data_IF_465141884287
#
_entry.id   IF_465141884287
#
_cell.length_a   1.000
_cell.length_b   1.000
_cell.length_c   1.000
_cell.angle_alpha   90.00
_cell.angle_beta   90.00
_cell.angle_gamma   90.00
#
_symmetry.space_group_name_H-M   'P 1'
#
loop_
_entity.id
_entity.type
_entity.pdbx_description
1 polymer ?
#
# COMPACT_ATOMS: atom_id res chain seq x y z
N UNK A 1 1.21 -12.55 -0.53
CA UNK A 1 2.13 -11.80 -0.99
C UNK A 1 2.54 -12.21 -2.89
N UNK A 2 2.39 -13.41 -3.06
CA UNK A 2 2.46 -14.34 -4.47
C UNK A 2 1.48 -13.54 -5.74
N UNK A 3 0.11 -13.49 -5.21
CA UNK A 3 -0.62 -12.93 -5.96
C UNK A 3 -0.35 -11.57 -6.39
N UNK A 4 0.30 -10.41 -5.74
CA UNK A 4 0.53 -9.21 -6.56
C UNK A 4 2.16 -9.26 -7.16
N UNK A 5 3.15 -10.17 -7.19
CA UNK A 5 4.21 -10.52 -8.20
C UNK A 5 3.85 -11.37 -9.51
N UNK A 6 2.78 -12.03 -9.11
CA UNK A 6 2.58 -13.10 -10.26
C UNK A 6 1.81 -11.71 -10.89
N UNK A 7 0.69 -10.51 -10.44
CA UNK A 7 -0.15 -9.93 -10.96
C UNK A 7 0.61 -9.08 -11.97
N UNK A 8 1.66 -8.41 -11.39
CA UNK A 8 2.77 -7.70 -11.76
C UNK A 8 4.08 -8.67 -12.78
N UNK A 9 4.35 -9.85 -12.81
CA UNK A 9 4.57 -10.85 -13.85
C UNK A 9 3.46 -11.06 -15.29
N UNK A 10 2.17 -10.82 -14.91
CA UNK A 10 1.63 -11.48 -16.18
C UNK A 10 1.01 -10.45 -16.66
N UNK A 11 0.25 -9.29 -15.99
CA UNK A 11 -0.57 -8.27 -16.30
C UNK A 11 0.50 -7.07 -17.47
N UNK A 12 -0.46 -6.99 -18.62
CA UNK A 12 0.30 -5.30 -18.93
C UNK A 12 1.53 -4.21 -18.09
N UNK A 13 2.61 -4.35 -18.00
CA UNK A 13 3.24 -3.34 -17.42
C UNK A 13 2.50 -2.20 -16.53
N UNK A 14 1.33 -1.65 -17.50
CA UNK A 14 0.75 -0.21 -17.19
C UNK A 14 -0.26 -0.97 -15.88
N UNK A 15 -0.94 -1.98 -15.87
CA UNK A 15 -1.77 -2.19 -15.36
C UNK A 15 -1.01 -2.54 -13.75
N UNK A 16 0.31 -3.26 -14.23
CA UNK A 16 1.01 -3.42 -13.21
C UNK A 16 1.75 -2.17 -12.33
N UNK A 17 1.97 -1.03 -12.65
CA UNK A 17 2.34 0.48 -12.13
C UNK A 17 1.03 1.01 -12.20
N UNK A 18 -0.15 0.99 -12.27
CA UNK A 18 -2.00 1.40 -12.06
C UNK A 18 -1.53 0.30 -10.22
N UNK A 19 -1.33 -0.83 -10.33
CA UNK A 19 -1.88 -1.34 -8.80
C UNK A 19 -0.67 -1.07 -7.66
N UNK A 20 0.24 0.18 -8.16
CA UNK A 20 0.93 0.54 -7.11
C UNK A 20 0.68 1.99 -6.92
N UNK A 21 -0.43 2.72 -7.43
CA UNK A 21 -0.70 3.69 -7.08
C UNK A 21 -1.52 4.16 -5.80
N UNK A 22 -1.77 2.72 -4.92
CA UNK A 22 -2.18 2.81 -3.43
C UNK A 22 -1.22 3.63 -3.02
N UNK A 23 0.44 3.93 -3.46
CA UNK A 23 0.49 4.40 -2.53
C UNK A 23 0.62 6.35 -2.02
N UNK A 24 -0.29 6.70 -3.35
CA UNK A 24 -1.31 7.92 -3.33
C UNK A 24 -1.78 8.50 -1.69
N UNK A 25 -2.29 6.85 -1.24
CA UNK A 25 -2.75 7.22 0.15
C UNK A 25 -2.24 6.87 1.24
N UNK A 26 -0.99 6.27 1.02
CA UNK A 26 -0.12 5.77 2.14
C UNK A 26 0.67 7.03 3.22
N UNK A 27 0.57 7.98 2.70
CA UNK A 27 1.71 8.88 3.72
C UNK A 27 0.80 9.28 4.71
N UNK A 28 -0.44 9.97 4.47
CA UNK A 28 -1.55 10.20 5.58
C UNK A 28 -1.49 9.10 6.41
N UNK A 29 -1.86 7.71 5.88
CA UNK A 29 -1.52 6.66 7.18
C UNK A 29 -0.38 6.63 8.25
N UNK A 30 0.48 6.47 7.35
CA UNK A 30 1.76 6.58 8.17
C UNK A 30 2.16 7.37 8.98
N UNK A 31 1.34 8.88 8.94
CA UNK A 31 1.91 9.42 9.80
C UNK A 31 0.89 9.17 11.30
N UNK A 32 -0.17 9.10 11.10
CA UNK A 32 -1.09 8.90 12.03
C UNK A 32 -0.59 7.77 12.77
N UNK A 33 0.23 6.47 12.27
CA UNK A 33 0.52 5.27 12.60
C UNK A 33 1.87 5.35 13.89
N UNK A 34 2.82 6.16 13.00
CA UNK A 34 4.09 6.28 13.89
C UNK A 34 3.82 7.10 15.14
N UNK A 35 2.50 8.20 15.24
CA UNK A 35 2.78 9.33 16.08
C UNK A 35 1.98 8.31 17.01
N UNK A 36 0.91 7.29 16.63
CA UNK A 36 0.50 6.66 17.53
C UNK A 36 1.34 5.64 18.38
N UNK A 37 1.87 4.79 17.47
CA UNK A 37 3.42 4.00 17.67
C UNK A 37 3.86 4.43 18.89
N UNK A 38 4.93 6.13 18.53
CA UNK A 38 5.52 6.24 19.69
C UNK A 38 4.83 7.08 20.91
N UNK A 39 3.66 7.60 20.78
CA UNK A 39 2.82 7.28 22.10
C UNK A 39 1.97 6.20 22.57
N UNK A 40 1.80 5.01 22.10
CA UNK A 40 1.21 4.14 22.53
C UNK A 40 2.13 2.79 23.29
N UNK A 41 3.36 2.75 22.65
CA UNK A 41 4.07 1.73 22.66
C UNK A 41 5.66 2.48 22.58
N UNK A 42 5.86 2.69 23.76
CA UNK A 42 7.07 3.85 23.82
C UNK A 42 8.56 2.39 24.12
N UNK A 43 7.98 1.09 24.16
CA UNK A 43 9.30 -0.13 24.36
C UNK A 43 9.66 -0.04 22.90
N UNK A 44 9.13 0.65 21.58
CA UNK A 44 9.79 0.28 20.64
C UNK A 44 10.92 1.26 20.33
N UNK A 45 12.22 0.51 19.66
CA UNK A 45 13.36 1.49 19.40
C UNK A 45 12.88 2.97 18.27
N UNK A 46 13.09 4.13 18.79
CA UNK A 46 12.79 4.85 18.01
C UNK A 46 13.56 4.66 16.33
N UNK A 47 14.89 4.20 16.28
CA UNK A 47 15.20 3.57 14.76
C UNK A 47 14.77 2.63 14.07
N UNK A 48 13.49 2.07 14.86
CA UNK A 48 12.59 0.62 14.02
C UNK A 48 11.60 1.88 13.07
N UNK A 49 11.64 2.81 13.23
CA UNK A 49 10.36 3.74 12.83
C UNK A 49 11.15 4.66 11.54
N UNK A 50 12.30 4.39 11.63
CA UNK A 50 12.86 5.35 10.26
C UNK A 50 12.23 5.00 9.00
N UNK A 51 12.14 3.67 8.62
CA UNK A 51 11.65 3.30 7.68
C UNK A 51 10.12 3.95 7.31
N UNK A 52 9.00 4.37 8.16
CA UNK A 52 8.08 5.01 7.93
C UNK A 52 8.27 5.99 7.85
N UNK A 53 9.18 6.66 8.83
CA UNK A 53 9.36 8.22 8.16
C UNK A 53 10.13 8.66 6.65
N UNK A 54 11.08 7.62 6.29
CA UNK A 54 11.48 8.21 4.87
C UNK A 54 10.30 8.22 3.93
N UNK A 55 9.92 6.92 4.52
CA UNK A 55 8.01 6.86 3.19
C UNK A 55 7.39 8.18 3.06
N UNK A 56 7.24 8.84 4.02
CA UNK A 56 6.76 9.90 3.76
C UNK A 56 7.20 11.06 3.31
N UNK A 57 8.02 11.18 2.39
CA UNK A 57 9.03 11.72 1.39
C UNK A 57 9.63 10.97 0.41
N UNK A 58 9.52 9.56 0.17
CA UNK A 58 9.63 8.89 -0.83
C UNK A 58 8.35 8.55 -1.36
N UNK A 59 6.99 7.80 -1.25
CA UNK A 59 5.73 7.65 -1.76
C UNK A 59 5.09 8.75 -2.54
N UNK A 60 5.31 9.54 -2.12
CA UNK A 60 4.42 10.99 -2.89
C UNK A 60 5.36 10.86 -4.57
N UNK A 61 6.86 11.01 -4.15
CA UNK A 61 7.28 11.08 -5.35
C UNK A 61 7.30 10.01 -6.44
N UNK A 62 7.04 8.45 -6.15
CA UNK A 62 7.01 7.80 -6.33
C UNK A 62 5.46 7.25 -7.39
N UNK A 63 4.74 7.79 -6.42
CA UNK A 63 3.32 7.90 -7.00
C UNK A 63 2.22 9.22 -7.67
N UNK A 64 3.67 10.43 -7.89
CA UNK A 64 3.21 11.44 -8.71
C UNK A 64 3.67 10.79 -10.25
N UNK A 65 4.66 9.82 -10.59
CA UNK A 65 5.52 9.68 -11.35
C UNK A 65 4.43 8.75 -12.00
N UNK A 66 4.04 7.76 -11.12
CA UNK A 66 3.31 6.71 -11.64
C UNK A 66 2.19 7.02 -11.91
N UNK A 67 1.35 8.15 -11.71
CA UNK A 67 0.16 8.80 -12.24
C UNK A 67 0.26 9.29 -13.46
N UNK A 68 1.20 10.20 -13.40
CA UNK A 68 1.40 10.34 -14.67
C UNK A 68 1.38 9.76 -15.86
N UNK A 69 1.74 8.94 -15.61
CA UNK A 69 2.21 7.61 -16.90
C UNK A 69 1.39 6.99 -16.93
N UNK A 70 0.65 6.89 -15.80
CA UNK A 70 -1.21 6.05 -15.91
C UNK A 70 -1.80 6.93 -16.72
N UNK A 71 -1.98 7.75 -16.53
CA UNK A 71 -3.01 9.38 -17.20
C UNK A 71 -2.84 9.33 -18.83
N UNK A 72 -1.27 9.75 -18.93
CA UNK A 72 -0.78 9.53 -20.36
C UNK A 72 -1.05 8.05 -21.23
N UNK A 73 -0.67 7.54 -20.96
CA UNK A 73 -1.20 6.02 -21.52
C UNK A 73 -2.10 5.43 -21.40
N UNK A 74 -3.58 5.50 -20.17
CA UNK A 74 -4.36 4.58 -20.31
C UNK A 74 -5.39 6.00 -20.91
N UNK A 75 -5.41 5.95 -22.35
CA UNK A 75 -6.11 6.90 -23.22
C UNK A 75 -7.51 6.04 -23.25
N UNK A 76 -8.19 5.14 -23.35
CA UNK A 76 -9.45 4.57 -23.46
C UNK A 76 -9.97 4.48 -22.47
N UNK A 77 -11.17 4.15 -22.52
CA UNK A 77 -12.08 4.29 -21.16
C UNK A 77 -11.98 2.71 -20.59
N UNK A 78 -11.75 1.42 -21.86
CA UNK A 78 -11.20 0.13 -21.44
C UNK A 78 -9.88 0.29 -20.61
N UNK A 79 -8.65 0.72 -21.08
CA UNK A 79 -7.64 1.18 -20.28
C UNK A 79 -7.75 1.55 -18.83
N UNK A 80 -8.76 2.53 -19.01
CA UNK A 80 -8.73 3.40 -17.49
C UNK A 80 -9.69 2.63 -16.43
N UNK A 81 -10.81 1.72 -16.70
CA UNK A 81 -10.72 1.40 -16.18
C UNK A 81 -10.56 -0.38 -15.69
N UNK A 82 -9.43 -0.62 -16.90
CA UNK A 82 -8.21 -1.66 -16.18
C UNK A 82 -7.28 -1.60 -15.02
N UNK A 83 -7.35 0.10 -15.30
CA UNK A 83 -5.46 0.75 -14.13
C UNK A 83 -6.69 0.69 -12.79
N UNK A 84 -8.04 1.22 -12.94
CA UNK A 84 -8.73 1.38 -11.63
C UNK A 84 -8.97 -0.04 -11.17
N UNK A 85 -9.20 -1.09 -12.20
CA UNK A 85 -9.29 -2.34 -11.67
C UNK A 85 -8.32 -3.00 -10.72
N UNK A 86 -6.93 -2.69 -11.49
CA UNK A 86 -5.07 -3.00 -10.83
C UNK A 86 -5.44 -2.76 -9.71
N UNK A 87 -5.56 -0.97 -9.34
CA UNK A 87 -5.30 -0.39 -7.89
C UNK A 87 -6.33 -1.22 -7.02
N UNK A 88 -7.43 -1.36 -7.45
CA UNK A 88 -8.76 -2.46 -6.15
C UNK A 88 -8.04 -3.44 -5.87
N UNK A 89 -7.24 -4.15 -7.26
CA UNK A 89 -6.56 -5.58 -6.49
C UNK A 89 -5.83 -5.47 -5.88
N UNK A 90 -4.68 -4.50 -5.88
CA UNK A 90 -3.96 -3.85 -5.04
C UNK A 90 -4.55 -4.06 -3.47
N UNK A 91 -5.84 -2.84 -3.05
CA UNK A 91 -6.11 -2.64 -2.09
C UNK A 91 -6.87 -3.89 -1.75
N UNK A 92 -7.38 -4.99 -2.17
CA UNK A 92 -7.95 -5.80 -1.68
C UNK A 92 -7.21 -7.13 -1.22
N UNK A 93 -5.48 -6.60 -1.60
CA UNK A 93 -4.33 -7.75 -1.57
C UNK A 93 -3.95 -7.30 0.01
N UNK A 94 -4.01 -5.99 0.47
CA UNK A 94 -3.28 -5.27 1.43
C UNK A 94 -5.00 -5.55 2.32
N UNK A 95 -6.03 -5.81 1.86
CA UNK A 95 -7.27 -6.05 3.06
C UNK A 95 -7.00 -7.61 3.06
N UNK A 96 -6.70 -8.75 2.28
CA UNK A 96 -6.64 -9.45 2.94
C UNK A 96 -5.35 -10.20 4.14
N UNK A 97 -4.15 -9.49 3.63
CA UNK A 97 -3.01 -9.37 4.84
C UNK A 97 -3.75 -8.56 5.84
N UNK A 98 -4.13 -8.04 6.50
CA UNK A 98 -5.25 -7.82 7.11
C UNK A 98 -5.83 -8.59 8.24
N UNK A 99 -6.97 -9.23 7.39
CA UNK A 99 -7.55 -10.02 7.35
C UNK A 99 -7.06 -11.62 7.77
N UNK A 100 -5.91 -11.68 7.41
CA UNK A 100 -4.82 -12.91 8.04
C UNK A 100 -3.90 -12.53 9.27
N UNK A 101 -3.91 -11.27 9.86
CA UNK A 101 -3.47 -11.07 10.98
C UNK A 101 -4.38 -11.08 11.84
N UNK A 102 -5.53 -10.47 11.85
CA UNK A 102 -6.53 -10.65 12.33
C UNK A 102 -7.10 -12.01 13.07
N UNK A 103 -7.14 -13.05 12.08
CA UNK A 103 -7.96 -14.14 12.28
C UNK A 103 -6.72 -15.13 12.24
N UNK A 104 -5.48 -14.85 12.64
CA UNK A 104 -4.52 -15.29 13.08
C UNK A 104 -4.20 -16.09 14.40
N UNK A 105 -3.44 -16.91 15.06
CA UNK A 105 -3.61 -17.35 16.01
C UNK A 105 -2.86 -16.15 16.95
N UNK A 106 -1.91 -15.29 16.60
CA UNK A 106 -1.12 -14.34 17.19
C UNK A 106 -1.51 -13.36 18.08
N UNK A 107 -2.64 -13.22 17.99
CA UNK A 107 -3.28 -11.95 18.58
C UNK A 107 -3.33 -12.55 20.41
N UNK A 108 -3.32 -11.27 20.96
CA UNK A 108 -3.33 -11.67 22.42
C UNK A 108 -4.53 -12.19 22.78
N UNK A 109 -4.81 -13.14 24.01
CA UNK A 109 -6.33 -13.56 24.11
C UNK A 109 -6.64 -11.81 24.60
N UNK A 110 -7.81 -12.17 24.67
CA UNK A 110 -9.44 -10.94 25.06
C UNK A 110 -8.96 -10.39 26.70
N UNK A 111 -8.52 -9.30 26.37
CA UNK A 111 -8.50 -8.55 27.88
C UNK A 111 -10.20 -9.23 28.84
N UNK A 112 -10.10 -8.99 29.90
CA UNK A 112 -11.04 -9.73 30.74
C UNK A 112 -12.29 -9.12 30.83
#
# INVERSE_FOLDING_TARGET
VDAYVNFARRRPWIEAVASSLTELFGPGAIRVRVAALERHYPWIDPAGLQYFRDRLVQAPRDADYALRLVVERCRTREQQDAAVTALRFKTEVLWAQLEAIERGDTQPPAAP
#
